data_IF_828186539568
#
_entry.id   IF_828186539568
#
_cell.length_a   1.000
_cell.length_b   1.000
_cell.length_c   1.000
_cell.angle_alpha   90.00
_cell.angle_beta   90.00
_cell.angle_gamma   90.00
#
_symmetry.space_group_name_H-M   'P 1'
#
loop_
_entity.id
_entity.type
_entity.pdbx_description
1 polymer ?
#
# COMPACT_ATOMS: atom_id res chain seq x y z
N UNK A 1 -32.19 19.11 -27.75
CA UNK A 1 -30.60 19.12 -27.34
C UNK A 1 -30.19 19.49 -26.21
N UNK A 2 -30.07 18.40 -25.20
CA UNK A 2 -29.33 19.02 -23.94
C UNK A 2 -28.90 17.42 -23.46
N UNK A 3 -27.83 16.64 -24.01
CA UNK A 3 -27.29 15.77 -23.31
C UNK A 3 -26.26 16.14 -22.09
N UNK A 4 -26.64 16.40 -20.85
CA UNK A 4 -25.95 16.23 -19.66
C UNK A 4 -24.60 15.18 -19.94
N UNK A 5 -23.38 15.62 -20.45
CA UNK A 5 -22.20 14.77 -19.90
C UNK A 5 -22.10 14.21 -18.22
N UNK A 6 -22.53 13.59 -17.94
CA UNK A 6 -22.52 13.36 -16.69
C UNK A 6 -20.83 12.55 -17.12
N UNK A 7 -20.08 13.60 -15.92
CA UNK A 7 -18.66 13.17 -16.36
C UNK A 7 -17.82 11.59 -15.39
N UNK A 8 -17.47 11.08 -16.00
CA UNK A 8 -16.92 10.00 -15.53
C UNK A 8 -16.67 10.25 -14.18
N UNK A 9 -16.22 10.73 -13.56
CA UNK A 9 -15.25 11.57 -12.50
C UNK A 9 -16.48 11.08 -10.65
N UNK A 10 -17.56 10.30 -11.26
CA UNK A 10 -18.60 10.30 -10.36
C UNK A 10 -19.23 9.08 -10.29
N UNK A 11 -18.79 8.10 -11.28
CA UNK A 11 -18.83 6.55 -10.87
C UNK A 11 -18.04 6.00 -10.12
N UNK A 12 -19.14 5.53 -9.18
CA UNK A 12 -18.58 4.56 -7.90
C UNK A 12 -17.10 2.95 -8.79
N UNK A 13 -16.50 3.25 -8.45
CA UNK A 13 -15.78 1.84 -8.80
C UNK A 13 -16.64 0.75 -8.42
N UNK A 14 -16.48 -0.46 -9.34
CA UNK A 14 -17.45 -1.38 -9.49
C UNK A 14 -16.91 -2.35 -8.17
N UNK A 15 -18.21 -1.89 -7.25
CA UNK A 15 -18.40 -3.25 -6.15
C UNK A 15 -18.59 -4.50 -6.44
N UNK A 16 -17.57 -5.06 -5.62
CA UNK A 16 -17.21 -6.26 -5.79
C UNK A 16 -18.46 -7.12 -4.74
N UNK A 17 -19.40 -7.56 -5.24
CA UNK A 17 -20.59 -8.36 -4.78
C UNK A 17 -20.27 -9.55 -4.77
N UNK A 18 -19.23 -10.18 -4.14
CA UNK A 18 -18.96 -11.78 -3.76
C UNK A 18 -20.24 -12.11 -3.11
N UNK A 19 -21.06 -13.21 -3.33
CA UNK A 19 -21.44 -14.28 -2.50
C UNK A 19 -20.80 -14.32 -0.98
N UNK A 20 -21.38 -14.47 0.16
CA UNK A 20 -20.70 -14.98 0.97
C UNK A 20 -19.82 -15.79 1.73
N UNK A 21 -19.80 -17.22 1.38
CA UNK A 21 -18.73 -17.52 0.84
C UNK A 21 -17.43 -17.42 0.26
N UNK A 22 -17.46 -17.06 -0.75
CA UNK A 22 -16.19 -16.47 -1.39
C UNK A 22 -15.93 -14.80 -0.98
N UNK A 23 -16.54 -14.12 0.10
CA UNK A 23 -16.44 -12.87 1.05
C UNK A 23 -15.37 -13.49 1.98
N UNK A 24 -15.90 -14.73 2.67
CA UNK A 24 -14.93 -15.71 3.94
C UNK A 24 -13.95 -16.15 2.96
N UNK A 25 -13.70 -16.71 2.24
CA UNK A 25 -12.57 -17.70 1.72
C UNK A 25 -11.99 -16.19 1.35
N UNK A 26 -12.03 -15.32 0.65
CA UNK A 26 -11.14 -14.14 0.40
C UNK A 26 -10.18 -13.63 1.59
N UNK A 27 -11.50 -13.14 2.25
CA UNK A 27 -10.84 -12.59 3.61
C UNK A 27 -9.97 -13.22 4.34
N UNK A 28 -10.17 -14.88 4.17
CA UNK A 28 -9.38 -15.90 5.54
C UNK A 28 -7.74 -15.61 4.22
N UNK A 29 -7.78 -15.85 3.11
CA UNK A 29 -6.65 -15.81 2.22
C UNK A 29 -5.92 -14.71 2.75
N UNK A 30 -6.65 -13.60 2.65
CA UNK A 30 -5.70 -12.32 2.98
C UNK A 30 -5.59 -12.14 4.71
N UNK A 31 -5.92 -12.78 5.31
CA UNK A 31 -5.47 -12.73 7.06
C UNK A 31 -4.55 -13.85 7.05
N UNK A 32 -4.19 -15.18 6.23
CA UNK A 32 -3.66 -15.66 6.26
C UNK A 32 -2.08 -15.22 5.71
N UNK A 33 -2.19 -14.32 4.52
CA UNK A 33 -0.82 -13.45 4.19
C UNK A 33 -1.06 -12.07 5.06
N UNK A 34 -1.46 -11.59 5.97
CA UNK A 34 -0.87 -11.08 6.95
C UNK A 34 -0.51 -11.74 8.08
N UNK A 35 -0.99 -13.02 8.67
CA UNK A 35 -0.03 -14.07 9.61
C UNK A 35 1.77 -14.20 8.57
N UNK A 36 1.75 -14.75 7.56
CA UNK A 36 2.53 -15.06 7.09
C UNK A 36 3.77 -14.05 6.88
N UNK A 37 3.31 -13.20 6.27
CA UNK A 37 3.82 -11.64 5.56
C UNK A 37 5.06 -11.31 6.56
N UNK A 38 4.88 -10.68 8.00
CA UNK A 38 6.02 -10.81 8.57
C UNK A 38 7.21 -11.17 8.67
N UNK A 39 7.16 -12.58 8.51
CA UNK A 39 8.52 -13.50 8.32
C UNK A 39 9.32 -13.49 7.06
N UNK A 40 8.17 -12.83 5.73
CA UNK A 40 9.02 -12.55 4.47
C UNK A 40 9.42 -11.39 4.78
N UNK A 41 8.85 -10.40 5.19
CA UNK A 41 9.41 -9.60 5.40
C UNK A 41 10.79 -8.67 6.51
N UNK A 42 10.69 -10.27 7.13
CA UNK A 42 12.18 -10.06 8.03
C UNK A 42 13.22 -10.60 6.62
N UNK A 43 12.80 -11.46 6.02
CA UNK A 43 13.64 -11.78 4.95
C UNK A 43 14.02 -11.13 4.01
N UNK A 44 13.39 -10.40 3.43
CA UNK A 44 14.00 -9.39 2.88
C UNK A 44 14.64 -7.88 3.61
N UNK A 45 14.07 -7.67 5.05
CA UNK A 45 15.15 -6.79 5.86
C UNK A 45 16.33 -7.63 5.72
N UNK A 46 16.57 -8.61 5.71
CA UNK A 46 17.86 -9.41 6.02
C UNK A 46 19.34 -8.80 4.98
N UNK A 47 18.59 -7.93 3.77
CA UNK A 47 19.47 -7.31 2.86
C UNK A 47 19.92 -5.63 3.30
N UNK A 48 19.56 -5.60 3.95
CA UNK A 48 20.20 -4.29 5.14
C UNK A 48 21.57 -4.38 5.76
N UNK A 49 22.01 -3.20 6.06
CA UNK A 49 23.09 -2.89 6.06
C UNK A 49 23.64 -3.25 7.60
N UNK A 50 22.06 -2.74 8.26
CA UNK A 50 21.87 -3.84 9.88
C UNK A 50 20.50 -4.50 9.45
N UNK A 51 21.41 -5.99 9.22
CA UNK A 51 20.25 -7.31 8.97
C UNK A 51 19.56 -7.05 10.89
N UNK A 52 18.01 -7.45 10.59
CA UNK A 52 17.14 -6.85 11.95
C UNK A 52 17.78 -8.34 12.68
N UNK A 53 17.72 -9.00 13.41
CA UNK A 53 17.00 -11.07 13.78
C UNK A 53 15.62 -10.85 14.17
N UNK A 54 14.79 -10.05 14.45
CA UNK A 54 13.46 -9.92 14.19
C UNK A 54 13.04 -8.22 14.02
N UNK A 55 11.44 -8.62 13.17
CA UNK A 55 10.90 -7.39 12.99
C UNK A 55 9.97 -6.74 14.98
N UNK A 56 10.27 -5.24 14.51
CA UNK A 56 10.31 -4.54 16.35
C UNK A 56 8.52 -4.67 15.68
N UNK A 57 7.66 -4.39 17.12
CA UNK A 57 6.34 -4.55 17.22
C UNK A 57 5.62 -3.51 16.22
N UNK A 58 6.13 -2.33 16.58
CA UNK A 58 5.76 -1.19 15.30
C UNK A 58 5.30 -1.58 13.62
N UNK A 59 6.39 -2.66 13.08
CA UNK A 59 6.38 -2.69 11.52
C UNK A 59 5.98 -4.05 11.93
N UNK A 60 5.51 -4.93 12.66
CA UNK A 60 4.46 -5.99 12.38
C UNK A 60 2.90 -5.37 12.49
N UNK A 61 2.56 -4.16 13.70
CA UNK A 61 1.52 -3.86 13.52
C UNK A 61 1.01 -2.93 11.85
N UNK A 62 2.49 -2.57 11.63
CA UNK A 62 2.22 -1.71 10.09
C UNK A 62 1.54 -2.82 8.68
N UNK A 63 2.66 -3.72 9.07
CA UNK A 63 2.20 -4.57 8.12
C UNK A 63 0.73 -5.35 8.14
N UNK A 64 0.60 -5.74 9.16
CA UNK A 64 -1.52 -6.19 9.20
C UNK A 64 -1.98 -4.72 8.73
N UNK A 65 -1.55 -3.43 8.92
CA UNK A 65 -2.40 -2.31 8.51
C UNK A 65 -3.00 -2.07 6.64
N UNK A 66 -1.97 -2.48 6.22
CA UNK A 66 -1.67 -2.90 4.82
C UNK A 66 -2.94 -3.62 4.12
N UNK A 67 -3.91 -4.78 4.91
CA UNK A 67 -4.63 -5.80 4.73
C UNK A 67 -6.39 -4.51 5.04
N UNK A 68 -6.55 -3.85 5.95
CA UNK A 68 -7.49 -3.04 6.95
C UNK A 68 -8.54 -3.04 5.38
N UNK A 69 -8.03 -1.83 4.26
CA UNK A 69 -8.79 -1.10 3.77
C UNK A 69 -9.49 -2.06 2.44
N UNK A 70 -8.62 -3.46 2.23
CA UNK A 70 -8.84 -4.41 1.23
C UNK A 70 -10.57 -5.54 2.07
N UNK A 71 -10.14 -5.31 3.40
CA UNK A 71 -11.09 -6.41 4.32
C UNK A 71 -12.18 -5.65 4.43
N UNK A 72 -12.25 -4.18 4.30
CA UNK A 72 -13.82 -3.50 4.38
C UNK A 72 -14.02 -3.16 3.26
N UNK A 73 -13.48 -3.09 2.33
CA UNK A 73 -14.22 -3.28 0.56
C UNK A 73 -14.87 -4.75 0.75
N UNK A 74 -14.15 -5.66 1.04
CA UNK A 74 -14.85 -6.90 0.29
C UNK A 74 -15.73 -7.44 1.56
N UNK A 75 -16.03 -7.05 2.91
CA UNK A 75 -17.24 -6.93 3.60
C UNK A 75 -18.10 -5.72 3.64
N UNK A 76 -17.96 -4.70 2.99
CA UNK A 76 -18.62 -3.78 3.07
C UNK A 76 -20.23 -4.01 2.45
N UNK A 77 -20.35 -4.90 1.83
CA UNK A 77 -21.66 -5.49 0.98
C UNK A 77 -22.48 -6.25 1.69
N UNK A 78 -22.17 -6.73 2.84
CA UNK A 78 -22.22 -7.64 4.14
C UNK A 78 -23.46 -6.69 4.62
N UNK A 79 -24.05 -7.31 5.61
CA UNK A 79 -25.19 -7.33 6.41
C UNK A 79 -24.09 -7.11 7.79
N UNK A 80 -24.49 -6.51 8.66
CA UNK A 80 -23.61 -5.90 9.70
C UNK A 80 -23.14 -6.90 10.86
N UNK A 81 -24.08 -8.15 10.99
CA UNK A 81 -23.61 -9.49 11.79
C UNK A 81 -22.85 -10.29 11.04
N UNK A 82 -22.84 -10.18 9.99
CA UNK A 82 -21.80 -11.08 8.44
C UNK A 82 -20.85 -10.57 8.55
N UNK A 83 -20.61 -9.49 8.38
CA UNK A 83 -19.22 -8.96 8.07
C UNK A 83 -18.65 -9.04 9.64
N UNK A 84 -19.02 -8.72 10.79
CA UNK A 84 -18.08 -9.13 12.03
C UNK A 84 -18.26 -10.62 12.05
N UNK A 85 -18.98 -11.23 11.61
CA UNK A 85 -18.83 -12.80 11.77
C UNK A 85 -17.38 -12.78 11.07
N UNK A 86 -17.73 -12.46 9.64
CA UNK A 86 -16.35 -12.78 8.47
C UNK A 86 -15.63 -12.36 9.14
N UNK A 87 -14.97 -11.03 9.80
CA UNK A 87 -13.71 -10.09 9.78
C UNK A 87 -13.15 -11.00 10.90
N UNK A 88 -14.01 -11.50 11.84
CA UNK A 88 -13.85 -12.29 13.06
C UNK A 88 -12.98 -13.53 12.38
N UNK A 89 -14.09 -14.41 11.74
CA UNK A 89 -13.39 -15.78 11.53
C UNK A 89 -12.15 -15.62 10.51
N UNK A 90 -11.95 -14.76 9.67
CA UNK A 90 -10.55 -14.32 8.89
C UNK A 90 -9.67 -14.02 9.95
N UNK A 91 -9.73 -13.25 11.05
CA UNK A 91 -8.29 -13.37 11.53
C UNK A 91 -7.98 -13.88 12.58
N UNK A 92 -9.36 -15.33 12.99
CA UNK A 92 -8.73 -16.48 13.76
C UNK A 92 -7.83 -17.24 12.67
N UNK A 93 -8.36 -17.57 11.16
CA UNK A 93 -7.79 -17.97 10.56
C UNK A 93 -5.85 -17.61 10.30
N UNK A 94 -6.49 -16.64 10.01
CA UNK A 94 -4.82 -15.39 10.15
C UNK A 94 -3.85 -15.72 11.24
N UNK A 95 -4.26 -15.55 11.78
CA UNK A 95 -3.80 -16.35 13.62
C UNK A 95 -3.16 -17.52 13.82
N UNK A 96 -3.73 -18.51 13.12
CA UNK A 96 -3.72 -20.29 12.98
C UNK A 96 -2.87 -20.38 11.96
N UNK A 97 -2.24 -19.63 11.43
CA UNK A 97 -1.05 -20.05 10.21
C UNK A 97 0.26 -19.50 11.23
N UNK A 98 0.25 -18.77 11.26
CA UNK A 98 1.83 -17.92 12.66
C UNK A 98 1.54 -19.31 13.79
N UNK A 99 0.87 -19.30 14.42
CA UNK A 99 0.64 -20.31 15.69
C UNK A 99 0.91 -21.78 15.05
N UNK A 100 0.52 -21.95 13.74
CA UNK A 100 1.34 -23.56 13.59
C UNK A 100 2.58 -23.43 13.17
N UNK A 101 3.42 -22.32 12.17
CA UNK A 101 4.90 -22.07 12.40
C UNK A 101 5.57 -22.23 13.06
N UNK A 102 4.82 -21.48 14.17
CA UNK A 102 5.56 -21.78 15.88
C UNK A 102 6.21 -23.11 16.60
N UNK A 103 5.01 -24.01 15.86
CA UNK A 103 5.49 -25.08 16.91
C UNK A 103 7.09 -25.88 15.97
N UNK A 104 7.25 -25.08 14.69
CA UNK A 104 8.51 -25.85 13.94
C UNK A 104 9.55 -24.72 14.13
N UNK A 105 9.93 -23.71 15.18
CA UNK A 105 10.73 -22.99 16.05
C UNK A 105 11.36 -22.22 14.91
N UNK A 106 10.91 -21.48 13.82
CA UNK A 106 10.82 -20.45 13.58
C UNK A 106 10.62 -18.58 12.90
N UNK A 107 9.61 -18.97 14.50
CA UNK A 107 8.10 -17.63 14.33
C UNK A 107 8.45 -17.34 15.35
N UNK A 108 8.04 -15.95 15.50
CA UNK A 108 8.09 -15.05 16.39
C UNK A 108 6.86 -14.45 16.80
N UNK A 109 5.99 -15.47 18.19
CA UNK A 109 4.63 -14.73 18.68
C UNK A 109 3.99 -13.01 18.32
N UNK A 110 4.81 -12.55 18.48
CA UNK A 110 4.74 -10.98 17.77
C UNK A 110 4.19 -10.86 16.60
N UNK A 111 4.39 -11.79 15.38
CA UNK A 111 3.72 -11.68 14.02
C UNK A 111 2.05 -12.03 14.29
N UNK A 112 1.56 -12.73 15.48
CA UNK A 112 -0.11 -12.32 15.58
C UNK A 112 -0.44 -11.55 15.47
N UNK A 113 -0.12 -10.47 15.86
CA UNK A 113 -0.24 -9.08 16.16
C UNK A 113 -0.85 -8.75 14.21
N UNK A 114 -0.16 -8.73 13.68
CA UNK A 114 -0.62 -8.45 11.52
C UNK A 114 -1.77 -8.81 11.88
N UNK A 115 -2.06 -10.04 11.46
CA UNK A 115 -3.89 -10.40 11.64
C UNK A 115 -4.50 -9.98 12.17
N UNK A 116 -4.25 -9.84 13.44
CA UNK A 116 -5.05 -8.98 14.56
C UNK A 116 -5.36 -7.44 14.71
N UNK A 117 -4.53 -7.14 14.10
CA UNK A 117 -4.52 -5.52 13.61
C UNK A 117 -5.48 -5.27 12.03
N UNK A 118 -4.96 -6.48 11.22
CA UNK A 118 -5.81 -6.21 10.24
C UNK A 118 -7.50 -6.01 10.23
N UNK A 119 -7.70 -7.44 10.67
CA UNK A 119 -9.08 -7.50 11.41
C UNK A 119 -10.01 -6.62 12.63
N UNK A 120 -9.04 -6.58 13.35
CA UNK A 120 -9.60 -5.13 14.27
C UNK A 120 -9.72 -4.10 13.86
N UNK A 121 -8.57 -3.36 12.98
CA UNK A 121 -8.92 -2.34 12.60
C UNK A 121 -9.84 -2.38 10.85
N UNK A 122 -10.12 -3.51 10.98
CA UNK A 122 -11.08 -3.35 9.71
C UNK A 122 -12.55 -3.37 10.18
N UNK A 123 -12.46 -3.61 11.16
CA UNK A 123 -14.02 -4.07 12.58
C UNK A 123 -14.61 -2.36 12.65
N UNK A 124 -13.30 -1.77 13.20
CA UNK A 124 -13.28 -0.53 13.81
C UNK A 124 -13.87 0.14 12.57
N UNK A 125 -13.36 0.26 11.65
CA UNK A 125 -13.64 1.08 10.39
C UNK A 125 -14.84 0.84 9.61
N UNK A 126 -15.03 -0.20 9.82
CA UNK A 126 -16.50 -0.85 9.24
C UNK A 126 -17.71 -0.58 10.15
N UNK A 127 -17.37 0.46 10.94
CA UNK A 127 -18.62 0.81 11.92
C UNK A 127 -18.70 2.46 11.39
N UNK A 128 -17.58 3.01 10.63
CA UNK A 128 -18.12 4.17 10.03
C UNK A 128 -19.04 4.18 8.84
N UNK A 129 -19.46 4.86 8.08
CA UNK A 129 -20.09 5.33 7.14
C UNK A 129 -19.42 4.78 5.51
N UNK A 130 -19.59 4.07 4.57
CA UNK A 130 -19.00 3.64 3.89
C UNK A 130 -17.77 4.20 3.11
N UNK A 131 -18.32 5.64 2.88
CA UNK A 131 -17.74 6.81 2.19
C UNK A 131 -16.26 6.79 2.97
N UNK A 132 -16.61 7.13 4.27
CA UNK A 132 -15.61 7.52 5.71
C UNK A 132 -14.59 5.95 5.33
N UNK A 133 -14.87 4.99 5.58
CA UNK A 133 -14.13 4.12 6.03
C UNK A 133 -13.34 3.55 4.32
N UNK A 134 -13.43 3.80 3.29
CA UNK A 134 -13.15 3.85 2.48
C UNK A 134 -11.51 4.72 2.58
N UNK A 135 -12.26 6.06 2.71
CA UNK A 135 -11.36 6.70 2.82
C UNK A 135 -10.23 6.47 3.64
N UNK A 136 -10.44 6.45 5.11
CA UNK A 136 -9.77 6.12 5.88
C UNK A 136 -8.73 4.73 5.12
N UNK A 137 -9.59 3.90 5.02
CA UNK A 137 -8.79 2.87 4.78
C UNK A 137 -7.52 2.49 3.84
N UNK A 138 -8.14 3.60 3.06
CA UNK A 138 -7.16 4.40 1.74
C UNK A 138 -5.85 4.95 2.45
N UNK A 139 -6.01 6.34 3.66
CA UNK A 139 -5.03 6.63 4.12
C UNK A 139 -3.95 5.85 4.62
N UNK A 140 -5.09 4.66 5.71
CA UNK A 140 -4.20 3.76 6.54
C UNK A 140 -2.93 2.93 5.68
N UNK A 141 -3.74 2.28 4.55
CA UNK A 141 -2.93 1.59 4.08
C UNK A 141 -1.80 2.30 3.08
N UNK A 142 -1.82 3.68 2.67
CA UNK A 142 -0.67 4.22 2.19
C UNK A 142 0.35 5.12 3.11
N UNK A 143 -0.70 4.80 4.54
CA UNK A 143 0.49 5.21 5.39
C UNK A 143 1.65 4.22 6.25
N UNK A 144 0.66 3.31 6.06
CA UNK A 144 1.30 2.17 6.52
C UNK A 144 2.93 1.25 5.33
N UNK A 145 2.30 1.34 3.90
CA UNK A 145 3.56 1.08 2.84
C UNK A 145 4.41 2.16 3.06
N UNK A 146 4.17 3.29 3.26
CA UNK A 146 5.16 4.64 3.64
C UNK A 146 6.25 4.11 4.62
N UNK A 147 5.89 4.02 5.41
CA UNK A 147 6.38 3.42 6.88
C UNK A 147 7.01 2.41 6.88
N UNK A 148 6.60 0.98 6.30
CA UNK A 148 7.64 0.18 5.44
C UNK A 148 8.30 0.36 4.78
N UNK A 149 8.21 1.15 3.83
CA UNK A 149 9.36 1.51 3.11
C UNK A 149 10.15 2.16 3.74
N UNK A 150 10.36 2.96 4.06
CA UNK A 150 11.37 3.66 5.52
C UNK A 150 11.80 2.76 6.28
N UNK A 151 11.30 1.81 6.88
CA UNK A 151 12.18 0.76 7.62
C UNK A 151 12.37 -0.24 6.80
N UNK A 152 12.83 0.05 5.71
CA UNK A 152 13.22 -1.19 4.76
C UNK A 152 14.17 -0.40 4.08
N UNK A 153 14.10 0.93 4.38
CA UNK A 153 15.27 2.02 3.17
C UNK A 153 16.30 1.89 3.03
N UNK A 154 17.25 0.64 3.96
CA UNK A 154 18.69 0.06 3.77
C UNK A 154 19.07 -0.77 3.01
N UNK A 155 17.54 -1.57 3.15
CA UNK A 155 17.67 -3.09 2.40
C UNK A 155 17.43 -3.02 1.26
N UNK A 156 18.74 -3.96 0.21
CA UNK A 156 19.09 -3.58 -0.97
C UNK A 156 18.95 -5.29 -1.64
N UNK A 157 18.42 -5.71 -2.28
CA UNK A 157 18.37 -7.12 -3.02
C UNK A 157 18.65 -7.26 -4.72
N UNK A 158 19.75 -7.39 -4.78
CA UNK A 158 20.28 -7.40 -6.08
C UNK A 158 19.52 -8.94 -6.28
N UNK A 159 19.42 -8.23 -8.17
CA UNK A 159 19.09 -8.81 -9.16
C UNK A 159 19.37 -9.13 -10.52
N UNK A 160 20.61 -9.87 -10.49
CA UNK A 160 21.51 -10.34 -11.42
C UNK A 160 22.75 -9.44 -10.59
N UNK A 161 23.55 -9.00 -12.15
CA UNK A 161 24.60 -8.55 -12.61
C UNK A 161 24.21 -7.06 -11.94
N UNK A 162 23.40 -6.33 -12.74
CA UNK A 162 22.93 -4.77 -12.47
C UNK A 162 22.26 -4.04 -11.93
N UNK A 163 20.77 -4.67 -11.51
CA UNK A 163 19.57 -4.28 -10.86
C UNK A 163 19.88 -4.34 -9.56
N UNK A 164 19.78 -3.58 -8.35
CA UNK A 164 19.99 -3.06 -7.10
C UNK A 164 18.55 -2.85 -6.50
N UNK A 165 17.47 -3.70 -5.75
CA UNK A 165 16.06 -3.15 -6.17
C UNK A 165 16.24 -2.97 -4.22
N UNK A 166 15.96 -1.28 -4.04
CA UNK A 166 15.51 -1.33 -2.47
C UNK A 166 14.07 -1.94 -2.69
N UNK A 167 13.99 -2.94 -1.05
CA UNK A 167 12.95 -3.08 -0.86
C UNK A 167 11.54 -2.68 -0.68
N UNK A 168 12.12 -1.53 0.15
CA UNK A 168 11.01 -0.11 0.10
C UNK A 168 10.16 -0.23 -0.86
N UNK A 169 10.81 -0.03 -1.94
CA UNK A 169 10.56 0.25 -3.54
C UNK A 169 9.36 -0.89 -3.68
N UNK A 170 9.07 -1.93 -3.03
CA UNK A 170 7.83 -3.60 -2.97
C UNK A 170 6.52 -2.57 -2.86
N UNK A 171 6.52 -1.80 -1.82
CA UNK A 171 4.91 -0.93 -1.52
C UNK A 171 4.87 0.23 -1.86
N UNK A 172 5.53 0.57 -3.22
CA UNK A 172 4.97 1.82 -4.15
C UNK A 172 4.07 1.83 -4.89
N UNK A 173 3.68 0.50 -5.86
CA UNK A 173 2.89 0.01 -6.54
C UNK A 173 1.25 0.11 -5.29
N UNK A 174 1.29 -0.09 -3.85
CA UNK A 174 0.04 -0.30 -3.37
C UNK A 174 0.16 1.53 -3.08
N UNK A 175 1.44 2.12 -2.75
CA UNK A 175 0.79 3.84 -2.39
C UNK A 175 0.10 4.51 -3.61
N UNK A 176 0.63 4.54 -4.88
CA UNK A 176 -0.07 4.78 -5.79
C UNK A 176 -1.55 4.59 -5.73
N UNK A 177 -1.62 3.08 -6.14
CA UNK A 177 -2.90 3.21 -5.98
C UNK A 177 -4.03 3.46 -5.02
N UNK A 178 -3.34 3.68 -3.85
CA UNK A 178 -4.02 3.93 -2.30
C UNK A 178 -4.48 5.94 -2.80
N UNK A 179 -3.62 6.32 -2.96
CA UNK A 179 -3.50 7.66 -3.25
C UNK A 179 -4.36 7.95 -4.33
N UNK A 180 -4.26 7.36 -5.41
CA UNK A 180 -5.54 7.63 -6.51
C UNK A 180 -7.00 6.86 -6.02
N UNK A 181 -7.35 6.75 -4.86
CA UNK A 181 -8.18 6.24 -4.23
C UNK A 181 -8.64 7.83 -3.78
N UNK A 182 -7.93 8.16 -2.28
CA UNK A 182 -7.95 9.20 -1.98
C UNK A 182 -8.40 10.38 -2.62
N UNK A 183 -7.43 10.51 -3.99
CA UNK A 183 -7.92 11.48 -5.28
C UNK A 183 -9.66 11.58 -5.22
N UNK A 184 -10.07 10.44 -5.16
CA UNK A 184 -11.38 10.84 -5.56
C UNK A 184 -12.69 11.60 -4.48
N UNK A 185 -11.77 11.51 -2.79
CA UNK A 185 -12.16 12.38 -2.07
C UNK A 185 -12.00 13.83 -2.20
N UNK A 186 -11.30 14.20 -3.37
CA UNK A 186 -10.42 15.77 -3.41
C UNK A 186 -9.32 16.10 -2.64
N UNK A 187 -8.66 16.83 -3.27
CA UNK A 187 -7.30 17.26 -3.13
C UNK A 187 -6.95 17.59 -1.76
N UNK A 188 -7.99 18.17 -0.73
CA UNK A 188 -7.91 18.34 0.86
C UNK A 188 -7.58 16.87 1.56
N UNK A 189 -8.14 15.98 0.82
CA UNK A 189 -7.85 14.38 1.31
C UNK A 189 -6.74 13.77 1.43
N UNK A 190 -6.35 14.11 0.26
CA UNK A 190 -4.84 13.81 -0.35
C UNK A 190 -3.82 14.51 0.50
N UNK A 191 -3.54 16.18 0.57
CA UNK A 191 -2.92 16.88 1.14
C UNK A 191 -2.80 16.19 2.87
N UNK A 192 -3.87 16.25 3.61
CA UNK A 192 -4.97 15.45 5.09
C UNK A 192 -3.55 13.89 5.15
N UNK A 193 -3.55 13.20 3.66
CA UNK A 193 -2.73 12.24 3.82
C UNK A 193 -1.49 12.12 4.52
N UNK A 194 -1.05 12.72 3.09
CA UNK A 194 0.57 13.37 2.99
C UNK A 194 0.93 13.72 4.36
N UNK A 195 0.34 14.85 4.68
CA UNK A 195 0.72 15.07 6.05
C UNK A 195 0.54 14.31 7.05
N UNK A 196 -0.29 13.27 7.27
CA UNK A 196 -0.69 12.68 8.37
C UNK A 196 0.58 11.34 8.07
N UNK A 197 1.01 10.75 6.82
CA UNK A 197 2.20 10.14 6.89
C UNK A 197 3.59 10.48 7.13
N UNK A 198 3.79 11.86 6.64
CA UNK A 198 5.07 12.35 7.26
C UNK A 198 4.83 12.87 8.33
N UNK A 199 4.02 12.91 9.43
CA UNK A 199 4.37 13.08 10.56
C UNK A 199 3.80 11.78 11.21
N UNK A 200 3.65 11.04 11.23
CA UNK A 200 3.72 9.65 11.61
C UNK A 200 5.08 8.61 11.44
N UNK A 201 5.58 9.26 9.78
CA UNK A 201 6.75 8.71 9.75
C UNK A 201 7.86 9.13 10.80
N UNK A 202 7.89 10.64 11.19
CA UNK A 202 9.26 10.99 11.95
C UNK A 202 8.63 10.75 12.87
N UNK A 203 7.69 10.15 13.37
CA UNK A 203 7.30 9.85 14.79
C UNK A 203 7.78 8.69 15.37
N UNK A 204 7.70 7.58 14.06
CA UNK A 204 8.20 6.09 14.43
C UNK A 204 9.46 6.32 14.10
N UNK A 205 10.42 6.48 13.26
CA UNK A 205 11.49 6.84 12.66
C UNK A 205 12.21 7.13 13.87
N UNK A 206 11.75 8.08 14.72
CA UNK A 206 12.36 8.99 15.79
C UNK A 206 12.38 7.46 17.30
N UNK A 207 11.46 6.96 16.75
CA UNK A 207 10.98 5.89 17.99
C UNK A 207 11.76 4.54 17.72
N UNK A 208 12.37 4.03 16.49
CA UNK A 208 13.33 3.23 16.39
C UNK A 208 14.16 3.74 16.38
N UNK A 209 14.84 4.38 16.64
CA UNK A 209 16.57 5.17 16.74
C UNK A 209 17.20 5.33 14.94
N UNK A 210 16.64 5.61 14.13
CA UNK A 210 16.75 6.04 12.41
C UNK A 210 17.14 6.98 12.54
N UNK A 211 18.46 7.06 11.86
CA UNK A 211 19.16 8.03 12.02
C UNK A 211 18.61 9.51 11.54
N UNK A 212 18.62 11.06 12.28
CA UNK A 212 17.98 12.19 11.66
C UNK A 212 18.46 12.43 10.15
N UNK A 213 19.10 11.72 9.13
CA UNK A 213 19.32 12.31 8.15
C UNK A 213 17.92 12.01 7.06
N UNK A 214 17.91 10.38 7.43
CA UNK A 214 17.25 9.29 6.99
C UNK A 214 15.64 10.27 6.90
N UNK A 215 15.37 10.22 8.29
CA UNK A 215 14.33 11.03 8.56
C UNK A 215 13.72 12.17 7.78
N UNK A 216 14.86 13.10 8.35
CA UNK A 216 14.91 14.57 7.40
C UNK A 216 14.64 13.83 5.84
N UNK A 217 15.46 13.43 4.99
CA UNK A 217 15.27 12.90 3.68
C UNK A 217 13.80 12.33 3.56
N UNK A 218 13.17 11.53 4.27
CA UNK A 218 11.69 10.98 3.86
C UNK A 218 10.97 11.82 4.23
N UNK A 219 10.94 12.65 4.84
CA UNK A 219 10.00 13.51 5.23
C UNK A 219 9.90 14.31 3.84
N UNK A 220 11.09 15.09 3.85
CA UNK A 220 11.07 16.06 2.32
C UNK A 220 10.82 15.69 1.30
N UNK A 221 11.35 14.49 1.21
CA UNK A 221 11.20 13.46 -0.93
C UNK A 221 9.55 13.27 -0.24
N UNK A 222 9.11 12.75 1.02
CA UNK A 222 7.36 12.33 0.83
C UNK A 222 6.69 13.48 0.31
N UNK A 223 6.80 14.73 0.72
CA UNK A 223 6.09 15.97 0.88
C UNK A 223 6.31 15.92 -0.77
N UNK A 224 7.70 16.42 -1.41
CA UNK A 224 7.85 16.90 -2.78
C UNK A 224 7.19 16.34 -3.61
N UNK A 225 7.16 15.28 -3.65
CA UNK A 225 7.39 13.86 -4.35
C UNK A 225 5.60 13.60 -4.71
N UNK A 226 4.78 13.60 -3.55
CA UNK A 226 3.30 13.59 -3.50
C UNK A 226 2.79 14.98 -3.84
N UNK A 227 3.27 15.91 -3.42
CA UNK A 227 2.93 17.25 -3.91
C UNK A 227 3.01 17.46 -5.70
N UNK A 228 4.06 17.03 -6.33
CA UNK A 228 4.46 16.86 -7.17
C UNK A 228 2.91 15.81 -8.48
N UNK A 229 3.14 14.48 -7.42
CA UNK A 229 1.93 13.52 -8.28
C UNK A 229 0.94 14.33 -8.18
N UNK A 230 0.33 14.98 -6.70
CA UNK A 230 -1.00 15.81 -6.58
C UNK A 230 -1.41 16.63 -7.43
N UNK A 231 -0.40 18.08 -7.82
CA UNK A 231 -0.53 18.83 -8.72
C UNK A 231 -0.74 18.24 -9.81
N UNK A 232 0.04 17.34 -10.71
CA UNK A 232 -0.04 16.61 -11.78
C UNK A 232 -1.52 16.01 -12.37
N UNK A 233 -1.69 15.37 -11.48
CA UNK A 233 -3.12 14.56 -11.29
C UNK A 233 -4.17 15.54 -11.58
N UNK A 234 -4.32 16.74 -10.58
CA UNK A 234 -5.24 17.63 -10.25
C UNK A 234 -5.18 18.42 -11.57
N UNK A 235 -4.35 18.76 -12.38
CA UNK A 235 -4.26 19.59 -13.76
C UNK A 235 -4.91 18.85 -14.86
N UNK A 236 -5.14 17.79 -14.55
CA UNK A 236 -5.16 16.39 -15.71
C UNK A 236 -6.50 16.12 -15.56
N UNK A 237 -7.29 16.59 -14.20
CA UNK A 237 -9.25 16.13 -14.02
C UNK A 237 -9.69 16.01 -15.67
N UNK A 238 -9.43 17.12 -16.33
CA UNK A 238 -9.71 16.25 -17.81
C UNK A 238 -9.79 15.25 -18.67
N UNK A 239 -9.14 14.92 -18.56
CA UNK A 239 -8.24 13.98 -18.68
C UNK A 239 -8.75 12.48 -18.31
N UNK A 240 -8.50 11.23 -19.43
CA UNK A 240 -8.61 9.94 -19.18
C UNK A 240 -7.99 9.45 -17.78
N UNK A 241 -8.52 8.68 -16.95
CA UNK A 241 -8.42 8.55 -15.33
C UNK A 241 -6.71 7.74 -15.93
N UNK A 242 -7.03 6.90 -16.31
CA UNK A 242 -5.17 6.39 -17.21
C UNK A 242 -4.35 7.35 -17.38
N UNK A 243 -4.48 8.32 -18.14
CA UNK A 243 -3.71 9.80 -18.55
C UNK A 243 -3.40 10.15 -17.14
N UNK A 244 -4.42 10.37 -16.24
CA UNK A 244 -4.17 11.06 -14.81
C UNK A 244 -3.07 10.23 -14.05
N UNK A 245 -2.99 9.04 -13.99
CA UNK A 245 -2.28 8.67 -13.11
C UNK A 245 -0.60 7.95 -14.09
N UNK A 246 -0.75 7.78 -14.74
CA UNK A 246 0.55 7.33 -15.68
C UNK A 246 1.17 8.97 -15.59
N UNK A 247 0.92 9.67 -16.32
CA UNK A 247 1.33 11.16 -16.37
C UNK A 247 1.74 12.22 -14.58
N UNK A 248 1.07 11.42 -13.83
CA UNK A 248 1.19 11.84 -12.34
C UNK A 248 2.72 11.00 -11.87
N UNK A 249 2.57 9.80 -12.38
CA UNK A 249 3.45 8.98 -11.42
C UNK A 249 4.93 9.10 -12.60
N UNK A 250 4.65 9.52 -13.37
CA UNK A 250 5.53 9.26 -14.83
C UNK A 250 6.98 10.30 -14.24
N UNK A 251 6.45 11.39 -13.28
CA UNK A 251 6.70 12.75 -12.95
C UNK A 251 7.28 12.48 -11.24
N UNK A 252 6.56 11.84 -10.54
CA UNK A 252 6.58 11.82 -9.06
C UNK A 252 7.35 11.35 -8.78
N UNK A 253 7.40 9.24 -9.53
CA UNK A 253 8.46 8.23 -8.94
C UNK A 253 9.92 8.22 -9.27
N UNK A 254 10.37 8.90 -10.43
CA UNK A 254 11.69 9.25 -10.55
C UNK A 254 12.34 10.34 -9.64
N UNK A 255 11.52 11.62 -9.18
CA UNK A 255 11.48 12.53 -8.66
C UNK A 255 12.11 12.23 -7.16
N UNK A 256 10.86 11.41 -6.86
CA UNK A 256 11.14 10.70 -5.47
C UNK A 256 12.34 9.79 -4.99
N UNK A 257 12.62 8.47 -6.30
CA UNK A 257 13.68 7.94 -6.15
C UNK A 257 15.23 8.64 -6.33
N UNK A 258 14.98 9.47 -7.54
CA UNK A 258 16.71 10.36 -7.18
C UNK A 258 16.83 11.34 -5.94
N UNK A 259 15.78 12.05 -5.57
CA UNK A 259 15.66 12.75 -4.16
C UNK A 259 16.15 11.52 -3.49
N UNK A 260 15.31 10.98 -3.07
CA UNK A 260 16.05 9.25 -1.74
C UNK A 260 16.84 9.20 -1.75
N UNK A 261 17.35 8.56 -2.77
CA UNK A 261 18.59 7.78 -2.93
C UNK A 261 19.90 8.76 -3.56
N UNK A 262 19.80 10.05 -3.90
CA UNK A 262 20.69 10.95 -3.67
C UNK A 262 20.99 11.70 -2.05
N UNK A 263 20.06 12.11 -1.85
CA UNK A 263 20.09 12.43 -0.49
C UNK A 263 20.22 11.77 0.77
N UNK A 264 19.44 10.79 0.97
CA UNK A 264 19.61 9.76 2.04
C UNK A 264 21.26 9.27 2.22
N UNK A 265 21.64 8.83 0.99
CA UNK A 265 23.13 8.18 0.59
C UNK A 265 24.12 8.57 0.59
N UNK A 266 23.99 9.87 -0.50
CA UNK A 266 25.15 11.29 -0.13
C UNK A 266 26.64 10.95 0.48
N UNK A 267 27.61 10.69 0.24
CA UNK A 267 29.19 10.73 1.51
C UNK A 267 28.70 9.50 1.88
N UNK A 268 28.44 8.45 2.24
CA UNK A 268 28.58 7.12 2.19
C UNK A 268 29.14 6.58 1.36
N UNK A 269 29.99 6.05 2.11
CA UNK A 269 31.40 4.79 1.58
C UNK A 269 30.83 4.07 0.75
N UNK A 270 29.85 3.53 1.10
CA UNK A 270 29.20 2.50 -0.40
C UNK A 270 28.35 2.70 -1.24
N UNK A 271 27.94 4.06 -1.13
CA UNK A 271 27.29 4.80 -2.25
C UNK A 271 27.62 5.68 -3.24
N UNK A 272 28.73 4.85 -4.08
CA UNK A 272 29.37 5.07 -5.26
C UNK A 272 28.54 5.33 -6.40
N UNK A 273 28.85 6.45 -7.05
CA UNK A 273 28.03 7.36 -8.22
C UNK A 273 27.20 5.64 -8.91
N UNK A 274 28.20 4.27 -9.20
CA UNK A 274 27.46 3.33 -9.96
C UNK A 274 26.36 2.81 -9.37
N UNK A 275 26.37 2.93 -7.70
CA UNK A 275 25.84 1.74 -7.40
C UNK A 275 24.41 3.05 -6.64
N UNK A 276 24.54 4.04 -6.97
CA UNK A 276 23.03 4.85 -6.84
C UNK A 276 22.42 4.67 -7.92
N UNK A 277 22.99 4.57 -8.88
CA UNK A 277 22.54 4.98 -10.71
C UNK A 277 21.86 3.26 -10.58
N UNK A 278 22.18 2.00 -10.20
CA UNK A 278 21.85 0.86 -9.87
C UNK A 278 20.24 1.14 -9.40
N UNK A 279 20.48 1.48 -8.11
CA UNK A 279 19.18 1.55 -7.40
C UNK A 279 17.94 2.75 -7.76
N UNK A 280 18.65 4.10 -8.52
CA UNK A 280 17.71 4.36 -9.01
C UNK A 280 16.94 4.44 -10.56
N UNK A 281 18.06 3.40 -11.14
CA UNK A 281 17.44 3.18 -12.32
C UNK A 281 16.48 1.89 -12.01
N UNK A 282 17.05 1.12 -11.32
CA UNK A 282 15.75 -0.46 -10.68
C UNK A 282 14.48 0.31 -9.95
N UNK A 283 14.65 1.13 -8.94
CA UNK A 283 13.72 1.46 -8.25
C UNK A 283 12.34 2.24 -9.43
N UNK A 284 12.62 2.80 -10.23
CA UNK A 284 11.88 3.74 -11.11
C UNK A 284 11.42 2.76 -12.22
N UNK A 285 11.84 1.56 -12.72
CA UNK A 285 11.66 0.53 -13.49
C UNK A 285 10.61 0.30 -12.65
N UNK A 286 11.12 -0.53 -11.56
CA UNK A 286 10.12 -1.44 -10.48
C UNK A 286 8.50 -0.50 -10.10
N UNK A 287 9.19 0.84 -10.08
CA UNK A 287 8.05 2.02 -9.86
C UNK A 287 6.76 1.48 -10.55
N UNK A 288 7.58 1.92 -12.11
CA UNK A 288 6.60 2.13 -12.84
C UNK A 288 6.40 0.52 -13.21
N UNK A 289 6.67 -0.66 -13.19
CA UNK A 289 5.83 -1.88 -13.64
C UNK A 289 4.70 -2.44 -12.20
N UNK A 290 5.06 -1.41 -11.51
CA UNK A 290 3.85 -1.94 -10.27
C UNK A 290 2.41 -1.20 -10.58
N UNK A 291 2.88 0.37 -11.14
CA UNK A 291 2.10 0.91 -11.57
C UNK A 291 1.29 0.49 -12.95
N UNK A 292 1.99 0.09 -13.58
CA UNK A 292 1.12 -0.58 -14.74
C UNK A 292 0.25 -1.84 -14.56
N UNK A 293 1.12 -2.25 -13.34
CA UNK A 293 0.19 -3.92 -13.19
C UNK A 293 -1.12 -3.55 -12.23
N UNK A 294 -0.75 -2.49 -11.44
CA UNK A 294 -2.19 -2.19 -10.69
C UNK A 294 -3.25 -1.55 -11.54
N UNK A 295 -2.75 -0.96 -12.66
CA UNK A 295 -3.48 -0.44 -13.64
C UNK A 295 -4.56 -1.37 -14.46
N UNK A 296 -3.49 -2.57 -15.20
CA UNK A 296 -3.77 -3.66 -15.85
C UNK A 296 -4.87 -4.43 -14.84
N UNK A 297 -4.73 -4.82 -13.25
CA UNK A 297 -5.48 -5.28 -12.30
C UNK A 297 -6.98 -5.03 -12.27
N UNK A 298 -6.65 -3.38 -12.05
CA UNK A 298 -8.03 -2.40 -11.81
C UNK A 298 -8.81 -2.80 -13.38
N UNK A 299 -8.41 -2.70 -14.13
CA UNK A 299 -9.03 -2.61 -15.70
C UNK A 299 -9.69 -4.64 -15.56
N UNK A 300 -9.29 -5.44 -15.43
CA UNK A 300 -9.54 -6.86 -15.68
C UNK A 300 -10.51 -7.10 -14.57
N UNK A 301 -10.81 -6.11 -13.33
CA UNK A 301 -11.61 -6.33 -12.65
C UNK A 301 -13.13 -5.04 -13.31
N UNK A 302 -13.06 -4.28 -13.37
CA UNK A 302 -13.77 -3.38 -14.20
C UNK A 302 -14.23 -4.32 -15.34
N UNK A 303 -13.78 -4.62 -16.57
CA UNK A 303 -14.50 -5.35 -17.19
C UNK A 303 -15.47 -6.59 -16.93
N UNK A 304 -14.87 -7.33 -15.61
CA UNK A 304 -15.58 -8.26 -15.23
C UNK A 304 -16.06 -8.50 -14.58
N UNK A 305 -16.70 -6.83 -14.14
CA UNK A 305 -18.05 -6.49 -13.15
C UNK A 305 -19.20 -5.92 -14.36
N UNK A 306 -18.59 -5.59 -15.49
CA UNK A 306 -19.54 -4.80 -16.50
C UNK A 306 -20.01 -5.94 -17.47
N UNK A 307 -19.21 -7.27 -17.68
CA UNK A 307 -19.96 -8.47 -18.42
C UNK A 307 -21.15 -8.78 -18.14
N UNK A 308 -21.50 -8.65 -16.81
CA UNK A 308 -22.73 -9.67 -16.50
C UNK A 308 -24.04 -8.42 -16.65
N UNK A 309 -23.48 -7.21 -16.79
CA UNK A 309 -24.38 -6.40 -17.15
C UNK A 309 -25.13 -6.32 -18.41
N UNK A 310 -24.49 -6.81 -19.58
CA UNK A 310 -24.98 -6.92 -20.96
C UNK A 310 -25.87 -7.96 -21.36
N UNK A 311 -24.85 -9.08 -20.54
CA UNK A 311 -26.17 -10.25 -20.93
C UNK A 311 -27.13 -10.51 -20.45
N UNK A 312 -27.69 -9.64 -19.04
CA UNK A 312 -28.98 -9.51 -18.93
C UNK A 312 -30.05 -8.51 -19.15
N UNK A 313 -29.33 -8.00 -20.60
CA UNK A 313 -30.37 -7.24 -21.64
C UNK A 313 -30.51 -7.82 -22.69
N UNK A 314 -30.19 -9.10 -23.17
CA UNK A 314 -30.78 -9.60 -24.74
C UNK A 314 -31.34 -11.05 -24.16
N UNK A 315 -31.79 -11.56 -22.53
CA UNK A 315 -32.85 -11.97 -22.27
C UNK A 315 -34.42 -11.28 -21.99
#
# INVERSE_FOLDING_TARGET
MSTSRVTDAERPGPTFTAGPGRTLLVSSALALIAGAGPALLLRLAQFGQQPPDRLQVPVVLLFGALFVGLLVELTTALEPRRRDAVLVAATAVGASLPAALALFGSWDPRYLLSPLVAGGAALLLSRLDAKRAQMFGAMLVFTACTLLANYTLDSFLPLGDFFLLNVGTLFFGITFTQRDRVHRFGRRAVYAMIFSAAVVNVLLAASVGTPLRYIAVSFLVLIIAETADTEIYQRLLGKSWLTRVASSNAVSAPLDTILFTTLAFWGEDFATRGWMTQVIVTDVLVKYASGILAALGMMAVLRAAVRPLVAGREA
#
